data_IF_729823921243
#
_entry.id   IF_729823921243
#
_cell.length_a   1.000
_cell.length_b   1.000
_cell.length_c   1.000
_cell.angle_alpha   90.00
_cell.angle_beta   90.00
_cell.angle_gamma   90.00
#
_symmetry.space_group_name_H-M   'P 1'
#
loop_
_entity.id
_entity.type
_entity.pdbx_description
1 polymer ?
#
# COMPACT_ATOMS: atom_id res chain seq x y z
N UNK A 1 10.04 -1.59 -18.84
CA UNK A 1 10.51 -2.50 -17.70
C UNK A 1 9.03 -2.19 -16.73
N UNK A 2 8.32 -3.08 -16.25
CA UNK A 2 7.35 -2.98 -15.09
C UNK A 2 8.10 -2.83 -13.32
N UNK A 3 7.81 -2.00 -12.82
CA UNK A 3 8.16 -2.21 -11.59
C UNK A 3 7.43 -3.10 -10.40
N UNK A 4 7.91 -3.96 -9.43
CA UNK A 4 8.02 -4.75 -9.09
C UNK A 4 6.83 -4.61 -7.84
N UNK A 5 6.25 -5.72 -7.34
CA UNK A 5 5.14 -5.44 -6.85
C UNK A 5 5.64 -5.11 -5.31
N UNK A 6 5.55 -4.42 -4.62
CA UNK A 6 6.08 -4.04 -2.96
C UNK A 6 5.35 -5.46 -2.32
N UNK A 7 6.28 -6.10 -1.14
CA UNK A 7 6.33 -5.93 0.07
C UNK A 7 5.59 -5.07 1.14
N UNK A 8 4.91 -5.77 2.62
CA UNK A 8 4.61 -4.74 3.12
C UNK A 8 5.56 -4.38 3.62
N UNK A 9 7.37 -4.44 4.22
CA UNK A 9 8.29 -3.66 4.41
C UNK A 9 8.17 -2.40 3.65
N UNK A 10 8.39 -3.05 2.03
CA UNK A 10 8.88 -1.56 0.69
C UNK A 10 7.50 -0.81 0.95
N UNK A 11 6.14 -0.74 1.26
CA UNK A 11 5.03 0.02 1.20
C UNK A 11 5.36 0.97 2.71
N UNK A 12 5.42 -0.29 3.72
CA UNK A 12 5.88 0.72 5.30
C UNK A 12 6.98 1.91 4.89
N UNK A 13 8.01 1.88 4.41
CA UNK A 13 8.81 2.53 4.37
C UNK A 13 8.39 3.76 3.33
N UNK A 14 7.56 3.45 2.78
CA UNK A 14 7.07 4.07 1.01
C UNK A 14 6.38 5.37 2.23
N UNK A 15 5.21 4.75 3.05
CA UNK A 15 4.00 5.77 3.70
C UNK A 15 4.84 6.25 4.90
N UNK A 16 6.19 6.01 5.27
CA UNK A 16 6.39 6.43 6.61
C UNK A 16 5.68 5.71 8.10
N UNK A 17 5.41 4.12 7.53
CA UNK A 17 4.70 4.11 8.74
C UNK A 17 5.41 2.65 9.54
N UNK A 18 5.34 2.12 10.41
CA UNK A 18 5.23 0.66 11.20
C UNK A 18 4.82 0.01 9.91
N UNK A 19 5.16 -1.34 9.78
CA UNK A 19 4.95 -2.93 9.07
C UNK A 19 3.51 -3.36 9.86
N UNK A 20 3.49 -2.69 11.20
CA UNK A 20 2.25 -3.39 11.84
C UNK A 20 0.88 -2.54 11.40
N UNK A 21 0.69 -1.30 11.69
CA UNK A 21 0.43 -0.45 11.37
C UNK A 21 -0.05 -0.99 9.58
N UNK A 22 0.53 -1.28 8.47
CA UNK A 22 0.04 -2.05 7.28
C UNK A 22 -0.93 -2.77 7.91
N UNK A 23 -0.77 -4.09 8.42
CA UNK A 23 -1.05 -5.06 8.79
C UNK A 23 -2.89 -4.48 8.99
N UNK A 24 -2.62 -3.71 10.56
CA UNK A 24 -3.88 -3.61 10.44
C UNK A 24 -4.84 -2.97 10.30
N UNK A 25 -4.12 -1.52 9.35
CA UNK A 25 -4.89 -0.96 8.65
C UNK A 25 -5.22 -1.11 7.04
N UNK A 26 -4.40 -1.87 6.25
CA UNK A 26 -4.70 -1.57 4.90
C UNK A 26 -5.95 -2.39 4.41
N UNK A 27 -6.70 -3.46 4.92
CA UNK A 27 -8.52 -3.44 4.72
C UNK A 27 -9.35 -2.10 5.29
N UNK A 28 -9.14 -1.23 6.72
CA UNK A 28 -9.72 -0.48 6.74
C UNK A 28 -9.78 1.22 5.91
N UNK A 29 -8.42 0.98 5.53
CA UNK A 29 -8.36 2.59 4.83
C UNK A 29 -8.71 2.34 3.11
N UNK A 30 -9.17 0.78 3.31
CA UNK A 30 -9.45 0.57 1.39
C UNK A 30 -7.98 0.05 0.39
N UNK A 31 -6.48 -0.19 1.22
CA UNK A 31 -5.48 0.36 0.23
C UNK A 31 -5.80 -1.39 -0.96
N UNK A 32 -5.13 -0.79 -1.92
CA UNK A 32 -5.18 -2.05 -3.00
C UNK A 32 -4.17 -2.74 -2.69
N UNK A 33 -4.51 -4.01 -2.35
CA UNK A 33 -3.55 -5.51 -2.00
C UNK A 33 -4.35 -6.08 -2.81
N UNK A 34 -3.29 -7.17 -3.03
CA UNK A 34 -3.15 -8.94 -3.88
C UNK A 34 -2.92 -9.47 -3.10
N UNK A 35 -3.41 -10.74 -2.16
CA UNK A 35 -2.95 -11.95 -1.44
C UNK A 35 -2.53 -13.10 -2.56
N UNK A 36 -0.69 -13.28 -2.46
CA UNK A 36 -0.15 -13.88 -3.28
C UNK A 36 0.37 -15.06 -1.82
N UNK A 37 -0.54 -16.33 -2.12
CA UNK A 37 -0.39 -17.32 -1.01
C UNK A 37 -0.87 -16.48 0.20
N UNK A 38 0.27 -17.03 1.27
CA UNK A 38 0.09 -15.85 2.64
C UNK A 38 0.62 -14.65 2.80
N UNK A 39 1.13 -14.36 1.33
CA UNK A 39 1.92 -12.91 1.50
C UNK A 39 0.88 -11.39 0.93
N UNK A 40 1.05 -10.32 1.75
CA UNK A 40 0.73 -9.51 1.06
C UNK A 40 1.47 -8.55 -0.23
N UNK A 41 0.92 -8.17 -1.21
CA UNK A 41 1.67 -7.66 -1.89
C UNK A 41 0.95 -6.37 -2.67
N UNK A 42 1.62 -5.34 -3.01
CA UNK A 42 0.41 -3.87 -3.20
C UNK A 42 1.47 -3.57 -4.63
N UNK A 43 0.70 -3.17 -5.48
CA UNK A 43 0.90 -2.54 -7.03
C UNK A 43 1.49 -1.07 -6.42
N UNK A 44 2.52 -0.91 -6.90
CA UNK A 44 3.17 0.47 -6.46
C UNK A 44 2.43 1.74 -7.39
N UNK A 45 1.92 1.29 -8.81
CA UNK A 45 1.01 2.23 -9.46
C UNK A 45 -0.35 2.22 -8.58
N UNK A 46 -0.56 1.52 -8.59
CA UNK A 46 -2.33 1.28 -7.64
C UNK A 46 -2.15 1.72 -6.27
N UNK A 47 -1.10 1.72 -5.64
CA UNK A 47 -1.07 2.58 -4.58
C UNK A 47 -0.97 4.00 -4.24
N UNK A 48 -0.61 4.49 -5.04
CA UNK A 48 0.24 5.75 -5.68
C UNK A 48 -1.48 6.74 -6.44
N UNK A 49 -1.95 6.16 -7.28
CA UNK A 49 -3.09 6.63 -7.34
C UNK A 49 -4.14 6.54 -6.15
N UNK A 50 -4.15 5.45 -5.22
CA UNK A 50 -4.82 5.29 -4.05
C UNK A 50 -5.20 6.86 -3.09
N UNK A 51 -3.72 7.19 -2.73
CA UNK A 51 -2.86 8.22 -2.09
C UNK A 51 -3.59 9.70 -2.82
N UNK A 52 -3.67 9.55 -4.18
CA UNK A 52 -4.15 10.47 -4.83
C UNK A 52 -5.77 10.67 -5.20
N UNK A 53 -6.19 9.87 -4.85
CA UNK A 53 -8.10 9.93 -4.98
C UNK A 53 -8.23 9.47 -3.39
N UNK A 54 -7.56 8.85 -2.71
CA UNK A 54 -8.57 8.87 -1.31
C UNK A 54 -7.84 9.42 -0.13
N UNK A 55 -6.61 9.84 -0.46
CA UNK A 55 -5.79 10.60 1.12
C UNK A 55 -5.07 12.11 0.57
N UNK A 56 -5.70 12.25 -0.48
CA UNK A 56 -4.86 13.89 -1.57
C UNK A 56 -6.11 14.63 -0.23
N UNK A 57 -5.48 15.79 0.81
CA UNK A 57 -6.15 16.41 1.37
C UNK A 57 -6.53 18.13 0.16
N UNK A 58 -7.42 18.09 -0.37
CA UNK A 58 -7.35 19.53 -1.09
C UNK A 58 -8.02 20.65 -0.62
N UNK A 59 -6.53 21.39 0.35
CA UNK A 59 -7.20 23.09 0.79
C UNK A 59 -7.53 23.44 -0.27
#
# INVERSE_FOLDING_TARGET
MSEPMWDVKALAAYLGKPTSWVYDNHLKEGMPSFRVGQQLRFSPVEVRQWLEERCRMVT
#
